data_IF_290927614822
#
_entry.id   IF_290927614822
#
_cell.length_a   1.000
_cell.length_b   1.000
_cell.length_c   1.000
_cell.angle_alpha   90.00
_cell.angle_beta   90.00
_cell.angle_gamma   90.00
#
_symmetry.space_group_name_H-M   'P 1'
#
loop_
_entity.id
_entity.type
_entity.pdbx_description
1 polymer ?
#
# COMPACT_ATOMS: atom_id res chain seq x y z
N UNK A 1 -3.70 11.37 7.30
CA UNK A 1 -3.60 10.02 6.73
C UNK A 1 -2.18 8.97 6.01
N UNK A 2 -2.11 7.72 6.56
CA UNK A 2 -1.07 7.26 6.71
C UNK A 2 -1.29 5.99 5.82
N UNK A 3 0.08 5.90 4.65
CA UNK A 3 0.04 4.83 3.97
C UNK A 3 0.69 3.51 4.55
N UNK A 4 -0.01 2.77 5.10
CA UNK A 4 0.14 1.49 6.15
C UNK A 4 0.75 0.02 4.74
N UNK A 5 0.97 -0.84 5.50
CA UNK A 5 0.84 -2.13 4.50
C UNK A 5 -0.11 -3.34 4.48
N UNK A 6 -0.81 -4.10 4.05
CA UNK A 6 -1.16 -5.30 4.70
C UNK A 6 -0.07 -6.12 5.27
N UNK A 7 1.10 -6.15 5.13
CA UNK A 7 1.98 -6.72 5.89
C UNK A 7 2.28 -6.54 7.62
N UNK A 8 1.31 -5.63 7.70
CA UNK A 8 1.21 -4.89 9.21
C UNK A 8 0.84 -6.11 10.00
N UNK A 9 -0.21 -7.25 9.27
CA UNK A 9 -0.18 -8.36 10.53
C UNK A 9 0.40 -9.15 10.23
N UNK A 10 1.59 -9.39 9.26
CA UNK A 10 2.61 -10.37 9.70
C UNK A 10 3.72 -10.16 10.61
N UNK A 11 4.23 -11.03 11.33
CA UNK A 11 5.08 -10.95 12.26
C UNK A 11 6.66 -11.22 11.30
N UNK A 12 6.84 -9.89 10.57
CA UNK A 12 8.62 -9.82 10.13
C UNK A 12 9.33 -8.43 10.26
N UNK A 13 10.12 -7.96 9.64
CA UNK A 13 10.90 -6.56 10.20
C UNK A 13 10.15 -5.87 9.20
N UNK A 14 9.31 -6.07 8.50
CA UNK A 14 8.49 -4.74 7.62
C UNK A 14 6.96 -4.55 7.98
N UNK A 15 6.41 -5.41 8.19
CA UNK A 15 4.95 -5.60 9.45
C UNK A 15 5.25 -5.16 10.58
N UNK A 16 5.85 -5.22 11.20
CA UNK A 16 6.36 -4.78 13.02
C UNK A 16 6.72 -3.34 12.18
N UNK A 17 7.62 -2.47 11.56
CA UNK A 17 7.73 -1.38 11.56
C UNK A 17 6.97 -0.90 11.04
N UNK A 18 5.99 -1.06 10.02
CA UNK A 18 4.55 -0.83 9.44
C UNK A 18 3.18 -0.64 11.34
N UNK A 19 3.31 -1.37 11.85
CA UNK A 19 2.26 -1.73 13.10
C UNK A 19 2.92 -0.76 14.12
N UNK A 20 4.62 -0.62 14.49
CA UNK A 20 4.74 0.50 15.73
C UNK A 20 4.66 1.59 14.51
N UNK A 21 4.94 2.33 13.32
CA UNK A 21 4.08 3.27 12.93
C UNK A 21 2.87 3.82 13.05
N UNK A 22 1.50 2.32 13.07
CA UNK A 22 0.31 2.90 13.29
C UNK A 22 -0.18 3.58 14.74
N UNK A 23 0.49 2.47 15.60
CA UNK A 23 0.76 2.59 16.94
C UNK A 23 0.78 4.35 17.59
N UNK A 24 2.35 4.62 16.40
CA UNK A 24 2.26 6.23 16.76
C UNK A 24 1.49 7.44 16.73
N UNK A 25 0.77 6.91 15.52
CA UNK A 25 0.17 7.70 15.13
C UNK A 25 -1.49 8.01 15.58
N UNK A 26 -1.75 6.29 16.08
CA UNK A 26 -3.24 6.27 17.16
C UNK A 26 -2.44 7.15 18.63
N UNK A 27 -1.51 7.03 19.26
CA UNK A 27 -1.23 7.94 20.28
C UNK A 27 -1.23 8.78 20.11
N UNK A 28 -0.54 9.75 19.08
CA UNK A 28 -0.75 10.98 18.49
C UNK A 28 -2.16 11.64 18.68
N UNK A 29 -3.35 10.87 17.90
CA UNK A 29 -4.13 11.22 17.79
C UNK A 29 -4.90 11.51 18.64
N UNK A 30 -4.80 10.18 19.44
CA UNK A 30 -5.44 10.64 21.41
C UNK A 30 -4.78 11.62 21.81
N UNK A 31 -3.63 11.82 21.82
CA UNK A 31 -3.16 13.21 22.38
C UNK A 31 -3.54 14.55 22.22
N UNK A 32 -3.88 14.56 21.00
CA UNK A 32 -3.97 15.99 20.03
C UNK A 32 -5.20 16.31 19.45
N UNK A 33 -6.35 15.16 19.43
CA UNK A 33 -7.46 15.21 18.91
C UNK A 33 -7.73 15.41 17.18
N UNK A 34 -6.67 15.15 16.74
CA UNK A 34 -6.22 15.05 15.37
C UNK A 34 -6.65 13.84 14.64
N UNK A 35 -7.27 13.84 13.62
CA UNK A 35 -7.74 12.33 12.98
C UNK A 35 -6.89 11.78 12.57
N UNK A 36 -6.42 10.79 12.73
CA UNK A 36 -5.23 9.63 12.12
C UNK A 36 -6.37 8.54 10.96
N UNK A 37 -6.04 8.44 9.86
CA UNK A 37 -6.67 7.33 8.79
C UNK A 37 -5.52 6.65 8.45
N UNK A 38 -5.66 5.23 8.71
CA UNK A 38 -4.70 4.16 8.74
C UNK A 38 -4.95 3.18 7.39
N UNK A 39 -4.27 3.37 6.25
CA UNK A 39 -4.53 2.38 5.31
C UNK A 39 -3.53 1.39 4.86
N UNK A 40 -4.28 0.09 5.37
CA UNK A 40 -3.13 -0.97 5.25
C UNK A 40 -3.44 -1.45 3.56
N UNK A 41 -2.52 -1.07 3.01
CA UNK A 41 -3.09 -1.08 1.20
C UNK A 41 -1.89 -2.24 1.17
N UNK A 42 -2.33 -3.53 -0.07
CA UNK A 42 -2.11 -4.44 -0.87
C UNK A 42 -0.85 -3.65 -1.72
N UNK A 43 -0.34 -5.00 -2.15
CA UNK A 43 0.54 -4.52 -3.80
C UNK A 43 -0.28 -3.03 -4.40
N UNK A 44 0.18 -1.89 -4.38
CA UNK A 44 -0.33 -1.00 -5.38
C UNK A 44 0.99 -1.50 -6.74
N UNK A 45 0.06 -1.24 -7.82
CA UNK A 45 0.56 -1.32 -9.35
C UNK A 45 -0.55 0.16 -10.08
N UNK A 46 0.41 0.13 -10.69
CA UNK A 46 0.03 1.26 -12.38
C UNK A 46 1.34 2.03 -12.36
N UNK A 47 0.93 3.47 -13.20
CA UNK A 47 1.92 4.19 -13.57
C UNK A 47 2.26 4.39 -12.91
N UNK A 48 3.87 4.80 -13.11
CA UNK A 48 5.48 5.70 -12.50
C UNK A 48 5.81 4.59 -11.73
N UNK A 49 5.07 3.37 -11.22
CA UNK A 49 6.09 2.80 -10.26
C UNK A 49 7.39 2.15 -11.35
N UNK A 50 8.06 1.65 -10.48
CA UNK A 50 10.01 1.61 -11.02
C UNK A 50 9.71 0.65 -10.96
N UNK A 51 10.28 -0.28 -12.39
CA UNK A 51 10.74 -1.11 -12.91
C UNK A 51 11.56 -1.99 -12.30
N UNK A 52 12.43 -3.20 -11.62
CA UNK A 52 12.97 -3.85 -10.76
C UNK A 52 13.01 -3.30 -9.07
N UNK A 53 12.01 -2.81 -8.63
CA UNK A 53 12.00 -2.44 -7.56
C UNK A 53 10.73 -2.39 -6.83
N UNK A 54 10.79 -3.70 -6.27
CA UNK A 54 9.86 -4.03 -4.85
C UNK A 54 8.48 -4.49 -5.75
N UNK A 55 8.33 -4.21 -7.29
CA UNK A 55 6.71 -4.25 -8.09
C UNK A 55 7.16 -5.03 -8.99
N UNK A 56 6.15 -6.58 -8.93
CA UNK A 56 6.43 -7.17 -9.73
C UNK A 56 5.70 -6.76 -11.17
N UNK A 57 4.44 -6.44 -11.28
CA UNK A 57 3.62 -5.49 -12.39
C UNK A 57 4.42 -4.83 -13.24
N UNK A 58 5.34 -3.66 -12.46
CA UNK A 58 5.90 -2.75 -13.27
C UNK A 58 6.84 -3.40 -13.98
N UNK A 59 7.93 -4.82 -13.07
CA UNK A 59 8.88 -5.36 -13.64
C UNK A 59 8.69 -6.11 -14.79
N UNK A 60 7.59 -6.64 -14.88
CA UNK A 60 7.39 -7.47 -16.07
C UNK A 60 6.59 -6.27 -17.10
N UNK A 61 5.94 -5.66 -17.43
CA UNK A 61 5.68 -4.50 -17.87
C UNK A 61 7.11 -4.48 -18.80
N UNK A 62 7.89 -3.96 -17.95
CA UNK A 62 8.89 -3.29 -18.27
C UNK A 62 9.77 -4.17 -18.92
N UNK A 63 9.90 -5.24 -18.89
CA UNK A 63 10.83 -6.49 -19.08
C UNK A 63 10.17 -7.19 -20.12
N UNK A 64 9.12 -7.16 -20.64
CA UNK A 64 8.24 -7.90 -21.57
C UNK A 64 8.32 -6.96 -22.58
N UNK A 65 8.32 -5.24 -22.64
CA UNK A 65 8.46 -4.68 -23.47
C UNK A 65 9.28 -4.27 -24.25
N UNK A 66 10.97 -4.37 -23.31
CA UNK A 66 12.20 -4.77 -24.13
C UNK A 66 12.38 -5.91 -24.18
N UNK A 67 12.05 -6.82 -24.69
CA UNK A 67 12.26 -8.43 -24.43
C UNK A 67 13.14 -9.05 -23.86
N UNK A 68 13.22 -8.44 -22.50
CA UNK A 68 14.12 -8.84 -21.12
C UNK A 68 13.13 -9.70 -20.54
N UNK A 69 13.89 -10.90 -20.19
CA UNK A 69 13.28 -12.19 -19.59
C UNK A 69 12.69 -11.89 -18.13
N UNK A 70 11.52 -12.51 -17.67
CA UNK A 70 10.69 -12.66 -17.09
C UNK A 70 11.05 -13.83 -15.92
N UNK A 71 10.90 -13.45 -14.72
CA UNK A 71 11.25 -14.81 -13.85
C UNK A 71 9.88 -15.19 -12.62
N UNK A 72 9.49 -16.21 -12.73
CA UNK A 72 7.94 -16.89 -12.25
C UNK A 72 8.50 -17.48 -11.32
N UNK A 73 8.40 -17.45 -9.87
CA UNK A 73 8.67 -18.56 -9.16
C UNK A 73 7.78 -19.23 -8.57
N UNK A 74 6.82 -18.86 -8.42
CA UNK A 74 5.83 -19.67 -8.03
C UNK A 74 4.41 -19.37 -9.03
N UNK A 75 3.48 -19.73 -9.98
CA UNK A 75 2.44 -19.43 -10.63
C UNK A 75 1.35 -19.81 -10.31
N UNK A 76 1.09 -20.09 -9.09
CA UNK A 76 0.02 -20.40 -8.04
C UNK A 76 -0.18 -19.52 -6.85
N UNK A 77 1.45 -18.16 -6.73
CA UNK A 77 1.20 -17.99 -6.00
C UNK A 77 -0.26 -16.60 -6.29
N UNK A 78 -1.01 -16.42 -5.09
CA UNK A 78 -1.75 -15.06 -4.98
C UNK A 78 -1.78 -14.43 -4.93
N UNK A 79 -1.60 -13.29 -5.19
CA UNK A 79 -0.95 -11.71 -5.17
C UNK A 79 -2.58 -10.41 -5.23
N UNK A 80 -2.34 -9.93 -4.39
CA UNK A 80 -3.61 -9.02 -4.01
C UNK A 80 -2.76 -7.57 -4.40
N UNK A 81 -3.74 -7.03 -5.49
CA UNK A 81 -3.18 -6.11 -5.77
C UNK A 81 -4.19 -4.76 -5.78
N UNK A 82 -3.86 -3.53 -5.87
CA UNK A 82 -4.73 -2.17 -5.89
C UNK A 82 -4.09 -1.12 -6.65
N UNK A 83 -4.84 -0.73 -7.47
CA UNK A 83 -4.57 0.17 -8.61
C UNK A 83 -4.10 1.02 -7.98
N UNK A 84 -3.62 2.18 -8.66
CA UNK A 84 -3.12 3.67 -7.80
C UNK A 84 -3.69 4.79 -7.85
N UNK A 85 -4.70 4.31 -8.92
CA UNK A 85 -5.70 5.76 -9.09
C UNK A 85 -6.86 5.78 -8.29
N UNK A 86 -7.00 4.29 -7.65
CA UNK A 86 -8.18 4.01 -7.00
C UNK A 86 -7.81 4.68 -5.20
N UNK A 87 -6.84 4.15 -5.06
CA UNK A 87 -5.70 4.71 -3.95
C UNK A 87 -5.65 6.40 -4.03
N UNK A 88 -5.38 7.00 -5.11
CA UNK A 88 -5.25 8.25 -4.82
C UNK A 88 -6.83 9.08 -4.82
N UNK A 89 -7.39 7.89 -5.56
CA UNK A 89 -8.98 8.84 -5.27
C UNK A 89 -9.96 8.63 -3.93
N UNK A 90 -9.29 7.86 -3.66
CA UNK A 90 -9.95 6.95 -2.16
C UNK A 90 -9.27 8.43 -1.12
N UNK A 91 -8.10 8.64 -1.64
CA UNK A 91 -7.01 9.69 -0.62
C UNK A 91 -8.00 11.01 -0.51
N UNK A 92 -8.53 11.35 -1.87
CA UNK A 92 -9.00 12.66 -1.74
C UNK A 92 -10.72 12.87 -1.25
N UNK A 93 -11.10 11.81 -1.66
CA UNK A 93 -12.82 11.90 -1.25
C UNK A 93 -11.91 11.67 0.63
N UNK A 94 -11.27 11.29 0.99
CA UNK A 94 -10.88 11.41 2.70
C UNK A 94 -10.73 12.57 2.97
N UNK A 95 -10.07 13.53 2.44
CA UNK A 95 -9.57 14.49 2.22
C UNK A 95 -10.54 15.77 2.42
N UNK A 96 -11.16 15.84 1.24
CA UNK A 96 -12.75 16.16 0.87
C UNK A 96 -13.37 16.24 1.99
N UNK A 97 -13.61 15.54 3.14
CA UNK A 97 -14.33 15.01 4.00
C UNK A 97 -15.38 14.36 3.61
N UNK A 98 -15.71 13.23 2.64
CA UNK A 98 -16.77 12.84 1.82
C UNK A 98 -17.67 11.28 2.68
N UNK A 99 -16.11 11.29 3.48
CA UNK A 99 -16.06 10.21 4.49
C UNK A 99 -16.43 10.41 6.02
N UNK A 100 -17.22 9.99 5.57
CA UNK A 100 -18.34 10.38 7.41
C UNK A 100 -18.09 8.32 7.88
N UNK A 101 -17.36 8.51 8.79
CA UNK A 101 -17.51 6.80 9.64
C UNK A 101 -16.44 5.74 9.26
N UNK A 102 -15.52 5.08 10.28
CA UNK A 102 -14.82 5.00 10.92
C UNK A 102 -13.94 3.47 11.23
N UNK A 103 -14.13 2.81 9.41
CA UNK A 103 -13.09 1.78 9.40
C UNK A 103 -12.07 2.28 8.26
N UNK A 104 -11.45 2.29 8.69
CA UNK A 104 -10.18 2.76 7.77
C UNK A 104 -8.59 1.58 8.64
#
# INVERSE_FOLDING_TARGET
>A
IYPSATQARQDNPYGLSKREAEGTLSALAEQHGSPVYLFRLPNVFGKWARPNYNSAVATFCHNINHGLPIQINDPAAAITLVYIDDVVARFIELMDGAIADDRY
#
